data_IF_089666467878
#
_entry.id   IF_089666467878
#
_cell.length_a   1.000
_cell.length_b   1.000
_cell.length_c   1.000
_cell.angle_alpha   90.00
_cell.angle_beta   90.00
_cell.angle_gamma   90.00
#
_symmetry.space_group_name_H-M   'P 1'
#
loop_
_entity.id
_entity.type
_entity.pdbx_description
1 polymer ?
#
# COMPACT_ATOMS: atom_id res chain seq x y z
N UNK A 1 3.75 8.70 -18.17
CA UNK A 1 2.19 9.16 -17.35
C UNK A 1 1.87 9.16 -16.09
N UNK A 2 1.73 10.49 -15.65
CA UNK A 2 1.41 11.19 -14.01
C UNK A 2 -0.14 10.53 -14.03
N UNK A 3 -0.55 9.49 -13.12
CA UNK A 3 -1.81 8.73 -12.57
C UNK A 3 -1.97 9.71 -11.90
N UNK A 4 -3.49 9.99 -11.53
CA UNK A 4 -4.44 10.44 -10.20
C UNK A 4 -3.88 10.13 -9.13
N UNK A 5 -2.92 10.65 -8.08
CA UNK A 5 -2.43 9.40 -6.67
C UNK A 5 -3.78 8.98 -6.13
N UNK A 6 -5.23 9.47 -6.43
CA UNK A 6 -6.52 9.01 -5.77
C UNK A 6 -6.97 7.61 -7.38
N UNK A 7 -7.75 6.77 -6.48
CA UNK A 7 -8.44 6.11 -7.39
C UNK A 7 -9.70 5.47 -7.38
N UNK A 8 -10.88 6.04 -7.54
CA UNK A 8 -12.41 5.36 -6.84
C UNK A 8 -12.75 3.90 -6.83
N UNK A 9 -12.93 3.65 -5.64
CA UNK A 9 -13.11 2.14 -4.93
C UNK A 9 -13.83 1.43 -6.12
N UNK A 10 -14.55 2.17 -7.16
CA UNK A 10 -15.70 1.07 -8.14
C UNK A 10 -14.94 1.59 -9.64
N UNK A 11 -13.65 2.07 -9.46
CA UNK A 11 -13.23 2.00 -10.90
C UNK A 11 -11.66 0.85 -10.73
N UNK A 12 -11.99 0.01 -9.13
CA UNK A 12 -11.16 -1.50 -9.29
C UNK A 12 -11.28 -2.40 -10.09
N UNK A 13 -12.14 -2.64 -10.64
CA UNK A 13 -12.90 -4.09 -10.94
C UNK A 13 -12.46 -3.67 -12.75
N UNK A 14 -12.21 -2.46 -13.00
CA UNK A 14 -12.13 -2.15 -14.39
C UNK A 14 -10.25 -2.06 -14.54
N UNK A 15 -9.68 -2.04 -13.39
CA UNK A 15 -8.50 -2.67 -13.73
C UNK A 15 -8.01 -3.83 -13.60
N UNK A 16 -6.55 -3.84 -14.70
CA UNK A 16 -6.31 -5.00 -14.81
C UNK A 16 -4.79 -5.11 -14.81
N UNK A 17 -3.94 -6.03 -14.58
CA UNK A 17 -2.50 -6.00 -14.26
C UNK A 17 -1.90 -5.34 -13.71
N UNK A 18 -2.75 -5.10 -12.22
CA UNK A 18 -2.66 -4.24 -10.99
C UNK A 18 -1.68 -4.85 -9.73
N UNK A 19 -1.11 -4.62 -9.18
CA UNK A 19 -0.38 -4.90 -7.92
C UNK A 19 -1.25 -4.42 -7.04
N UNK A 20 -2.00 -5.26 -6.52
CA UNK A 20 -2.51 -4.45 -5.15
C UNK A 20 -1.90 -4.43 -3.80
N UNK A 21 -1.96 -3.48 -2.71
CA UNK A 21 -0.97 -3.47 -1.46
C UNK A 21 -2.40 -2.91 -0.15
N UNK A 22 -2.60 -4.35 0.17
CA UNK A 22 -3.84 -3.93 1.79
C UNK A 22 -2.62 -3.39 2.99
N UNK A 23 -2.49 -2.32 3.11
CA UNK A 23 -1.69 -1.62 3.96
C UNK A 23 -2.35 -1.31 5.60
N UNK A 24 -3.26 -1.91 5.61
CA UNK A 24 -4.44 -2.25 7.09
C UNK A 24 -3.06 -2.39 8.08
N UNK A 25 -3.14 -2.25 9.52
CA UNK A 25 -2.01 -2.32 10.53
C UNK A 25 -2.32 -3.84 11.10
N UNK A 26 -3.70 -4.13 10.83
CA UNK A 26 -4.10 -5.25 11.61
C UNK A 26 -3.68 -6.57 10.73
N UNK A 27 -2.74 -7.70 11.01
CA UNK A 27 -2.43 -7.75 10.34
C UNK A 27 -3.57 -9.53 10.72
N UNK A 28 -4.23 -9.81 11.86
CA UNK A 28 -5.65 -10.37 11.73
C UNK A 28 -6.35 -10.19 10.80
N UNK A 29 -6.63 -8.91 11.19
CA UNK A 29 -8.11 -8.21 10.08
C UNK A 29 -7.91 -8.70 8.50
N UNK A 30 -6.23 -8.56 8.00
CA UNK A 30 -6.15 -8.85 6.55
C UNK A 30 -6.18 -10.32 6.86
N UNK A 31 -5.55 -11.25 7.57
CA UNK A 31 -6.43 -12.40 7.67
C UNK A 31 -7.33 -13.19 7.51
N UNK A 32 -8.58 -12.45 8.41
CA UNK A 32 -9.62 -12.41 7.99
C UNK A 32 -10.42 -12.00 7.16
N UNK A 33 -10.09 -11.44 5.88
CA UNK A 33 -10.53 -11.14 4.72
C UNK A 33 -10.06 -9.64 4.45
N UNK A 34 -9.64 -9.62 2.96
CA UNK A 34 -9.04 -8.73 2.19
C UNK A 34 -9.46 -9.09 0.90
N UNK A 35 -8.92 -7.86 -0.04
CA UNK A 35 -9.69 -8.02 -1.67
C UNK A 35 -8.79 -8.42 -2.07
N UNK A 36 -9.36 -9.42 -2.74
CA UNK A 36 -8.92 -11.06 -3.57
C UNK A 36 -7.21 -10.49 -4.43
N UNK A 37 -6.14 -11.58 -3.94
CA UNK A 37 -5.16 -10.90 -4.78
C UNK A 37 -4.24 -9.77 -4.03
N UNK A 38 -5.00 -8.73 -3.05
CA UNK A 38 -3.72 -8.11 -2.28
C UNK A 38 -2.72 -8.87 -1.36
N UNK A 39 -1.81 -7.96 -1.32
CA UNK A 39 -0.40 -8.26 -0.60
C UNK A 39 -0.79 -7.55 0.89
N UNK A 40 -0.11 -8.11 1.65
CA UNK A 40 -0.13 -7.45 2.93
C UNK A 40 1.41 -6.68 2.97
N UNK A 41 0.89 -5.24 3.55
CA UNK A 41 2.29 -4.28 3.78
C UNK A 41 2.17 -3.71 5.17
N UNK A 42 2.89 -4.70 6.37
CA UNK A 42 3.04 -4.42 7.38
C UNK A 42 4.01 -2.74 7.59
N UNK A 43 3.18 -2.29 8.19
CA UNK A 43 4.29 -0.60 8.60
C UNK A 43 5.83 -0.97 9.25
N UNK A 44 5.41 -1.83 10.68
CA UNK A 44 6.75 -1.77 10.94
C UNK A 44 7.99 -2.78 10.48
N UNK A 45 7.58 -3.96 9.70
CA UNK A 45 8.73 -4.86 9.07
C UNK A 45 8.58 -3.91 7.78
N UNK A 46 7.83 -3.51 6.75
CA UNK A 46 8.09 -3.46 5.28
C UNK A 46 8.05 -2.01 4.77
N UNK A 47 7.53 -1.09 5.65
CA UNK A 47 7.71 0.64 5.52
C UNK A 47 8.20 1.43 6.67
N UNK A 48 8.99 0.48 7.49
CA UNK A 48 9.82 0.98 8.15
C UNK A 48 11.20 0.39 8.85
N UNK A 49 11.95 1.28 9.09
CA UNK A 49 12.91 0.56 10.12
C UNK A 49 12.76 -0.22 11.26
N UNK A 50 13.76 -0.83 12.16
CA UNK A 50 13.56 -0.86 13.58
C UNK A 50 14.28 0.29 14.06
N UNK A 51 13.35 1.11 14.76
CA UNK A 51 13.75 2.34 15.43
C UNK A 51 14.22 1.78 17.02
N UNK A 52 15.71 2.10 17.40
CA UNK A 52 16.17 2.00 18.70
C UNK A 52 16.19 2.90 19.54
N UNK A 53 15.66 4.31 19.32
CA UNK A 53 15.85 5.31 19.61
C UNK A 53 14.61 6.37 19.03
N UNK A 54 13.37 6.52 19.14
CA UNK A 54 12.34 7.36 18.64
C UNK A 54 12.88 8.80 18.25
N UNK A 55 13.90 9.08 19.21
CA UNK A 55 13.98 10.51 19.11
C UNK A 55 15.28 10.43 17.80
N UNK A 56 15.32 9.75 16.92
CA UNK A 56 16.44 9.30 15.74
C UNK A 56 15.29 8.80 14.71
N UNK A 57 14.51 9.47 14.16
CA UNK A 57 13.44 9.09 13.15
C UNK A 57 12.30 8.84 13.40
N UNK A 58 11.56 9.27 14.32
CA UNK A 58 10.58 9.13 14.65
C UNK A 58 9.49 7.54 15.03
N UNK A 59 8.46 7.83 15.32
CA UNK A 59 8.29 6.39 15.54
C UNK A 59 8.04 5.19 14.60
N UNK A 60 8.06 5.30 13.07
CA UNK A 60 8.24 4.86 12.00
C UNK A 60 9.28 5.73 10.98
N UNK A 61 10.41 5.53 11.45
CA UNK A 61 11.75 5.64 10.57
C UNK A 61 11.68 4.87 9.31
N UNK A 62 12.01 5.85 8.21
CA UNK A 62 11.75 5.53 7.01
C UNK A 62 12.61 3.79 6.55
N UNK A 63 12.64 3.21 5.66
CA UNK A 63 13.16 1.89 5.49
C UNK A 63 13.97 1.89 4.63
N UNK A 64 15.55 1.47 4.88
CA UNK A 64 16.46 1.28 4.18
C UNK A 64 16.52 0.90 2.77
N UNK A 65 17.22 1.18 1.48
CA UNK A 65 16.72 1.02 0.20
C UNK A 65 16.72 -0.12 0.10
N UNK A 66 17.60 -0.77 0.22
CA UNK A 66 17.85 -2.17 -0.21
C UNK A 66 16.51 -3.15 0.43
N UNK A 67 16.61 -2.63 1.58
CA UNK A 67 15.37 -3.66 2.36
C UNK A 67 14.20 -2.96 1.74
N UNK A 68 13.88 -1.79 1.14
CA UNK A 68 12.50 -1.76 0.63
C UNK A 68 12.43 -2.19 -0.86
N UNK A 69 13.96 -1.85 -1.43
CA UNK A 69 13.72 -2.87 -3.36
C UNK A 69 13.07 -4.40 -2.90
N UNK A 70 14.01 -5.45 -1.65
CA UNK A 70 13.64 -6.91 -1.60
C UNK A 70 11.71 -6.47 -1.08
N UNK A 71 11.13 -5.43 -0.34
CA UNK A 71 10.39 -5.97 0.09
C UNK A 71 9.05 -5.72 -1.45
N UNK A 72 9.36 -4.20 -2.15
CA UNK A 72 9.22 -4.70 -3.63
C UNK A 72 9.19 -5.31 -4.35
N UNK A 73 10.20 -6.76 -4.61
CA UNK A 73 10.49 -7.52 -5.13
C UNK A 73 9.65 -8.93 -4.48
N UNK A 74 9.24 -8.91 -3.01
CA UNK A 74 8.57 -9.99 -2.79
C UNK A 74 7.30 -9.42 -2.56
N UNK A 75 6.52 -8.47 -3.18
CA UNK A 75 5.34 -7.77 -3.51
C UNK A 75 5.34 -7.91 -4.78
N UNK A 76 6.22 -8.57 -5.93
CA UNK A 76 6.04 -8.49 -7.43
C UNK A 76 6.08 -7.37 -8.25
N UNK A 77 6.44 -6.19 -7.28
CA UNK A 77 6.50 -4.98 -7.89
C UNK A 77 7.62 -4.90 -8.89
N UNK A 78 7.76 -4.68 -9.64
CA UNK A 78 8.48 -4.34 -11.33
C UNK A 78 8.57 -2.67 -11.38
N UNK A 79 9.55 -1.63 -12.12
CA UNK A 79 9.50 -0.74 -12.37
C UNK A 79 8.30 -0.09 -13.48
N UNK A 80 7.40 -0.94 -13.83
CA UNK A 80 6.51 -0.80 -15.02
C UNK A 80 5.22 -1.42 -14.41
N UNK A 81 4.99 -2.41 -12.90
CA UNK A 81 3.65 -2.13 -12.01
C UNK A 81 2.95 -1.14 -12.05
N UNK A 82 1.72 -1.18 -12.38
CA UNK A 82 1.09 -0.66 -11.65
C UNK A 82 0.13 -0.89 -10.08
N UNK A 83 0.78 -0.16 -9.09
CA UNK A 83 0.67 -0.38 -8.06
C UNK A 83 -1.07 0.32 -7.31
N UNK A 84 -1.51 -0.30 -6.82
CA UNK A 84 -3.14 0.33 -5.92
C UNK A 84 -3.04 0.18 -4.51
N UNK A 85 -3.26 0.80 -3.79
CA UNK A 85 -3.26 0.78 -2.17
C UNK A 85 -4.28 1.12 -1.69
N UNK A 86 -4.82 0.41 -0.50
CA UNK A 86 -5.59 0.76 0.27
C UNK A 86 -5.43 0.31 1.46
N UNK A 87 -5.95 1.01 3.00
CA UNK A 87 -6.09 0.94 4.07
C UNK A 87 -7.33 0.99 5.18
N UNK A 88 -7.74 0.90 5.78
CA UNK A 88 -9.27 1.03 6.22
C UNK A 88 -9.50 2.32 6.99
N UNK A 89 -8.64 3.32 6.95
CA UNK A 89 -8.88 4.67 7.24
C UNK A 89 -8.52 5.61 5.67
N UNK A 90 -10.07 5.51 5.02
CA UNK A 90 -9.73 6.45 3.89
C UNK A 90 -8.47 6.72 2.87
N UNK A 91 -7.40 5.59 3.23
CA UNK A 91 -5.97 5.71 2.51
C UNK A 91 -5.09 7.09 2.97
N UNK A 92 -5.26 7.28 4.34
CA UNK A 92 -4.74 8.57 4.86
C UNK A 92 -3.85 7.55 6.36
N UNK A 93 -3.68 6.56 6.93
CA UNK A 93 -3.02 5.70 7.44
C UNK A 93 -1.89 5.31 7.19
N UNK A 94 -1.40 3.91 6.64
CA UNK A 94 -0.53 3.32 6.11
C UNK A 94 -0.80 3.62 4.61
N UNK A 95 -1.71 3.27 4.13
CA UNK A 95 -2.25 3.49 1.98
C UNK A 95 -0.79 4.42 1.97
N UNK A 96 -0.99 5.51 2.42
CA UNK A 96 -0.86 6.74 2.32
C UNK A 96 0.77 6.50 2.04
N UNK A 97 1.19 6.40 3.17
CA UNK A 97 2.76 5.75 3.20
C UNK A 97 3.28 4.80 2.31
N UNK A 98 2.87 4.46 2.03
CA UNK A 98 3.28 3.11 1.26
C UNK A 98 3.10 3.84 -0.44
N UNK A 99 2.35 4.50 -0.88
CA UNK A 99 2.36 5.39 -2.02
C UNK A 99 3.66 6.64 -1.94
N UNK A 100 3.66 7.30 -1.29
CA UNK A 100 4.90 8.26 -0.51
C UNK A 100 6.27 7.41 -0.91
N UNK A 101 6.38 6.27 -0.07
CA UNK A 101 7.38 5.62 -0.44
C UNK A 101 7.80 5.28 -1.57
N UNK A 102 6.67 4.70 -2.65
CA UNK A 102 7.09 4.69 -3.74
C UNK A 102 7.52 5.72 -5.15
N UNK A 103 6.71 6.62 -4.68
CA UNK A 103 7.11 8.13 -4.93
C UNK A 103 8.61 8.67 -4.96
N UNK A 104 8.84 8.04 -3.67
CA UNK A 104 10.40 8.54 -3.12
C UNK A 104 10.91 8.24 -3.97
N UNK A 105 11.03 6.46 -4.37
CA UNK A 105 12.26 6.10 -5.49
C UNK A 105 11.64 5.79 -6.82
N UNK A 106 10.59 6.79 -6.98
CA UNK A 106 11.20 7.08 -8.87
C UNK A 106 9.51 6.42 -9.33
N UNK A 107 8.35 5.49 -8.55
CA UNK A 107 7.66 4.45 -9.09
C UNK A 107 6.37 5.16 -9.08
N UNK A 108 6.21 5.82 -10.13
CA UNK A 108 5.29 7.29 -10.17
C UNK A 108 3.56 6.47 -10.44
N UNK A 109 4.01 5.04 -10.70
CA UNK A 109 2.34 4.66 -11.62
C UNK A 109 1.65 3.98 -10.13
N UNK A 110 1.51 4.35 -8.98
CA UNK A 110 1.04 4.28 -7.70
C UNK A 110 -0.19 5.52 -6.99
N UNK A 111 -1.09 4.47 -6.78
CA UNK A 111 -2.84 5.10 -6.86
C UNK A 111 -2.95 4.44 -5.33
N UNK A 112 -3.69 5.47 -4.66
CA UNK A 112 -4.69 4.87 -3.52
C UNK A 112 -6.24 5.09 -3.68
N UNK A 113 -6.83 4.22 -2.57
CA UNK A 113 -8.01 4.02 -3.23
C UNK A 113 -8.62 4.87 -2.33
N UNK A 114 -9.49 5.57 -2.84
CA UNK A 114 -10.80 6.78 -2.21
C UNK A 114 -11.50 5.73 -1.44
N UNK A 115 -11.45 6.03 -0.19
CA UNK A 115 -12.92 5.47 0.55
C UNK A 115 -12.18 3.98 1.47
N UNK A 116 -10.72 4.05 1.14
CA UNK A 116 -10.24 2.46 1.54
C UNK A 116 -11.13 0.95 0.96
N UNK A 117 -11.12 0.23 2.30
CA UNK A 117 -11.73 -0.67 2.18
C UNK A 117 -12.99 -1.21 2.72
N UNK A 118 -13.88 -0.10 3.22
CA UNK A 118 -15.07 0.21 3.60
C UNK A 118 -15.40 0.79 2.26
N UNK A 119 -14.94 1.27 1.22
CA UNK A 119 -14.98 1.51 0.04
C UNK A 119 -15.22 0.88 -0.91
N UNK A 120 -13.79 -0.15 -0.63
CA UNK A 120 -14.46 -1.27 -1.56
C UNK A 120 -15.19 -2.24 -1.65
N UNK A 121 -15.71 -2.58 -0.14
CA UNK A 121 -16.50 -3.27 0.10
C UNK A 121 -17.60 -2.99 -0.15
N UNK A 122 -18.07 -1.47 0.06
CA UNK A 122 -19.31 -0.99 -0.71
C UNK A 122 -19.59 -1.29 -2.09
N UNK A 123 -18.42 -1.28 -2.81
CA UNK A 123 -18.12 -1.35 -4.21
C UNK A 123 -18.16 -2.89 -4.43
N UNK A 124 -18.36 -3.53 -3.79
CA UNK A 124 -18.60 -5.38 -4.16
C UNK A 124 -17.12 -5.63 -4.63
N UNK A 125 -16.15 -5.19 -4.40
CA UNK A 125 -14.58 -5.66 -4.50
C UNK A 125 -13.54 -6.26 -3.83
N UNK A 126 -14.41 -6.17 -2.37
CA UNK A 126 -13.65 -7.04 -1.46
C UNK A 126 -14.54 -8.55 -1.11
N UNK A 127 -14.17 -9.34 -0.11
CA UNK A 127 -15.08 -10.33 0.43
C UNK A 127 -15.26 -10.26 1.91
#
# INVERSE_FOLDING_TARGET
>A
MVLDPIVPARALAALTDVVLIDARTDAAAYAAGHVAGARHAQLERDLASPAPDPARGGRHPLPDLQTFAATLGRWGITPRSHVVVYDDQNGANAASRVWWLLQAVGHDAVQVVDGGLPALTAAGCAL
#
